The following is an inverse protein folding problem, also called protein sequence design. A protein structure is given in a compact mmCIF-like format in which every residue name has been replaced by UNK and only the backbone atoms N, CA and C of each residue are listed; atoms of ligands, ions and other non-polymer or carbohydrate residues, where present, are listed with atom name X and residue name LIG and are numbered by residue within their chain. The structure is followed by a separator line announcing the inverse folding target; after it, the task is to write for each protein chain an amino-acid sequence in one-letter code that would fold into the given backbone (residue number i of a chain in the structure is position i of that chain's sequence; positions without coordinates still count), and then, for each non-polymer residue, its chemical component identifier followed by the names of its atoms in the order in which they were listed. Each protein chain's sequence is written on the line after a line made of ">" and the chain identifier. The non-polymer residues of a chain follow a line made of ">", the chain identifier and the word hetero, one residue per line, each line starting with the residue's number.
data_IF_642053904875
#
_entry.id   IF_642053904875
#
_cell.length_a   1.000
_cell.length_b   1.000
_cell.length_c   1.000
_cell.angle_alpha   90.00
_cell.angle_beta   90.00
_cell.angle_gamma   90.00
#
_symmetry.space_group_name_H-M   'P 1'
#
loop_
_entity.id
_entity.type
_entity.pdbx_description
1 polymer ?
#
# COMPACT_ATOMS: atom_id res chain seq x y z
N UNK A 1 -15.13 -17.32 11.63
CA UNK A 1 -13.74 -16.65 12.23
C UNK A 1 -13.76 -16.27 13.70
N UNK A 2 -14.81 -16.18 14.60
CA UNK A 2 -14.20 -16.16 15.69
C UNK A 2 -13.91 -17.66 16.93
N UNK A 3 -14.85 -18.51 16.36
CA UNK A 3 -14.59 -20.06 16.67
C UNK A 3 -12.95 -20.04 16.40
N UNK A 4 -12.05 -19.80 15.19
CA UNK A 4 -10.80 -20.14 14.60
C UNK A 4 -9.98 -18.88 15.76
N UNK A 5 -10.34 -18.03 16.39
CA UNK A 5 -9.71 -17.05 16.94
C UNK A 5 -9.78 -17.60 18.22
N UNK A 6 -10.68 -17.84 18.62
CA UNK A 6 -10.98 -18.38 20.11
C UNK A 6 -10.03 -19.45 20.70
N UNK A 7 -9.92 -20.59 19.75
CA UNK A 7 -9.11 -21.53 19.99
C UNK A 7 -7.55 -21.86 19.54
N UNK A 8 -7.57 -20.54 19.22
CA UNK A 8 -5.45 -20.13 18.43
C UNK A 8 -5.36 -19.28 19.61
N UNK A 9 -3.44 -19.22 20.23
CA UNK A 9 -3.09 -18.64 21.01
C UNK A 9 -2.07 -18.01 20.40
N UNK A 10 -1.43 -18.27 19.68
CA UNK A 10 -0.10 -17.78 18.98
C UNK A 10 -1.09 -17.80 17.58
N UNK A 11 -0.46 -16.14 17.15
CA UNK A 11 -0.99 -15.53 16.30
C UNK A 11 0.13 -15.07 14.92
N UNK A 12 -0.01 -15.57 13.97
CA UNK A 12 1.09 -14.53 12.70
C UNK A 12 -0.14 -13.68 12.28
N UNK A 13 0.34 -12.39 11.73
CA UNK A 13 -0.51 -11.63 11.11
C UNK A 13 0.78 -11.29 10.08
N UNK A 14 0.48 -11.52 8.42
CA UNK A 14 1.57 -10.65 7.53
C UNK A 14 0.84 -10.29 6.55
N UNK A 15 1.39 -9.51 5.78
CA UNK A 15 0.92 -8.48 5.00
C UNK A 15 1.82 -8.53 3.25
N UNK A 16 1.56 -7.55 2.78
CA UNK A 16 2.16 -7.61 1.22
C UNK A 16 4.16 -7.09 1.03
N UNK A 17 4.20 -7.04 0.47
CA UNK A 17 5.85 -6.67 0.26
C UNK A 17 5.95 -5.29 -0.25
N UNK A 18 6.56 -4.10 0.21
CA UNK A 18 6.55 -3.09 0.42
C UNK A 18 5.61 -2.62 0.82
N UNK A 19 5.16 -2.65 2.06
CA UNK A 19 3.67 -2.82 2.81
C UNK A 19 3.68 -0.94 2.94
N UNK A 20 2.50 -0.92 2.51
CA UNK A 20 2.21 0.91 2.92
C UNK A 20 1.23 1.31 4.35
N UNK A 21 0.46 2.05 4.70
CA UNK A 21 -0.35 2.47 5.21
C UNK A 21 -1.01 1.22 5.55
N UNK A 22 -1.85 1.13 4.99
CA UNK A 22 -3.07 0.10 5.38
C UNK A 22 -2.57 -0.89 5.68
N UNK A 23 -1.61 -1.72 4.87
CA UNK A 23 -0.75 -3.18 5.05
C UNK A 23 -0.25 -3.20 6.77
N UNK A 24 0.02 -1.88 7.06
CA UNK A 24 1.11 -1.80 8.30
C UNK A 24 -0.34 -1.36 9.32
N UNK A 25 -1.39 -0.35 9.00
CA UNK A 25 -2.53 -0.07 9.72
C UNK A 25 -3.16 -1.32 10.47
N UNK A 26 -3.52 -1.69 9.26
CA UNK A 26 -4.45 -3.15 9.35
C UNK A 26 -3.94 -4.22 10.17
N UNK A 27 -2.63 -4.50 10.18
CA UNK A 27 -1.83 -5.37 10.96
C UNK A 27 -1.59 -5.39 12.10
N UNK A 28 -1.52 -3.95 12.46
CA UNK A 28 -1.26 -3.55 13.81
C UNK A 28 -2.74 -3.67 14.37
N UNK A 29 -3.51 -3.18 13.85
CA UNK A 29 -4.53 -3.04 14.33
C UNK A 29 -5.47 -4.59 14.73
N UNK A 30 -5.11 -5.55 13.55
CA UNK A 30 -5.21 -6.76 14.08
C UNK A 30 -4.58 -7.46 15.69
N UNK A 31 -3.33 -6.78 15.76
CA UNK A 31 -2.27 -7.16 16.68
C UNK A 31 -3.07 -6.84 17.92
N UNK A 32 -3.43 -5.34 18.21
CA UNK A 32 -3.43 -5.20 19.11
C UNK A 32 -5.29 -5.53 19.68
N UNK A 33 -5.83 -5.82 18.71
CA UNK A 33 -6.99 -7.05 19.13
C UNK A 33 -6.85 -7.97 19.68
N UNK A 34 -5.82 -8.55 18.88
CA UNK A 34 -5.69 -10.35 19.59
C UNK A 34 -5.00 -9.64 21.18
N UNK A 35 -4.22 -9.18 21.14
CA UNK A 35 -3.34 -8.86 22.25
C UNK A 35 -4.90 -8.32 23.37
N UNK A 36 -5.28 -7.38 23.27
CA UNK A 36 -6.60 -7.20 23.98
C UNK A 36 -7.63 -8.59 24.30
N UNK A 37 -7.58 -9.95 23.38
CA UNK A 37 -8.33 -11.03 23.77
C UNK A 37 -7.17 -11.86 24.65
N UNK A 38 -6.23 -11.32 24.88
CA UNK A 38 -4.97 -12.27 26.15
C UNK A 38 -4.82 -13.49 25.03
N UNK A 39 -4.17 -12.86 23.64
CA UNK A 39 -3.76 -13.94 22.80
C UNK A 39 -2.42 -13.03 22.47
N UNK A 40 -1.39 -13.88 22.30
CA UNK A 40 -0.05 -13.55 21.51
C UNK A 40 -0.37 -13.38 20.21
N UNK A 41 0.17 -12.21 19.27
CA UNK A 41 0.30 -11.65 18.28
C UNK A 41 1.71 -11.03 18.09
N UNK A 42 1.80 -11.47 16.69
CA UNK A 42 3.27 -10.92 16.20
C UNK A 42 2.69 -10.53 14.66
N UNK A 43 3.29 -9.14 13.94
CA UNK A 43 3.15 -8.90 12.65
C UNK A 43 4.61 -9.31 12.17
N UNK A 44 4.12 -10.03 10.97
CA UNK A 44 5.90 -10.18 10.02
C UNK A 44 5.57 -9.42 8.71
N UNK A 45 6.58 -9.09 8.24
CA UNK A 45 6.49 -8.15 6.92
C UNK A 45 7.82 -8.62 6.24
N UNK A 46 7.45 -8.62 4.96
CA UNK A 46 8.57 -9.45 3.92
C UNK A 46 10.04 -8.59 3.67
N UNK A 47 9.32 -7.42 4.10
CA UNK A 47 11.11 -5.95 3.75
C UNK A 47 10.23 -4.98 4.39
N UNK A 48 11.67 -3.79 4.73
CA UNK A 48 11.30 -2.84 5.31
C UNK A 48 10.26 -2.01 4.88
N UNK A 49 9.45 -1.67 6.01
CA UNK A 49 8.31 -0.27 5.64
C UNK A 49 8.82 0.88 5.69
N UNK A 50 8.03 2.20 5.19
CA UNK A 50 8.25 3.43 5.20
C UNK A 50 8.46 4.45 6.29
N UNK A 51 9.83 5.06 7.01
CA UNK A 51 10.12 5.70 8.48
C UNK A 51 8.49 6.52 8.61
N UNK A 52 7.48 7.23 7.93
CA UNK A 52 6.43 7.72 8.42
C UNK A 52 5.62 6.58 9.05
N UNK A 53 5.70 5.76 8.96
CA UNK A 53 4.66 4.47 9.73
C UNK A 53 5.34 4.18 11.02
N UNK A 54 6.57 4.35 11.30
CA UNK A 54 7.07 3.75 12.37
C UNK A 54 6.95 4.40 13.42
N UNK A 55 6.15 5.34 13.90
CA UNK A 55 5.31 6.06 14.75
C UNK A 55 4.10 5.51 15.35
N UNK A 56 3.58 4.53 14.35
CA UNK A 56 2.47 3.56 14.63
C UNK A 56 2.64 2.92 15.88
N UNK A 57 1.46 2.62 16.62
CA UNK A 57 1.41 1.82 17.88
C UNK A 57 1.88 0.38 17.30
N UNK A 58 3.02 -0.11 18.43
CA UNK A 58 3.36 -1.57 18.15
C UNK A 58 4.50 -1.69 16.72
N UNK A 59 4.79 -0.77 16.22
CA UNK A 59 5.94 -0.95 14.34
C UNK A 59 7.29 -1.13 15.15
N UNK A 60 7.29 -0.86 16.23
CA UNK A 60 8.81 -1.04 16.97
C UNK A 60 8.99 -2.67 17.15
N UNK A 61 7.79 -3.53 17.60
CA UNK A 61 8.35 -4.83 17.42
C UNK A 61 7.39 -5.87 16.26
N UNK A 62 7.68 -5.56 14.88
CA UNK A 62 7.42 -5.67 14.07
C UNK A 62 8.09 -6.52 13.22
N UNK A 63 8.35 -7.50 12.91
CA UNK A 63 9.27 -8.73 12.26
C UNK A 63 9.84 -8.23 10.82
N UNK A 64 10.78 -7.59 10.70
CA UNK A 64 10.77 -7.79 8.82
C UNK A 64 11.76 -8.80 8.38
N UNK A 65 11.39 -9.89 7.83
CA UNK A 65 11.78 -11.00 7.40
C UNK A 65 12.99 -10.87 6.75
N UNK A 66 13.42 -10.32 5.44
CA UNK A 66 14.34 -9.87 5.25
C UNK A 66 15.86 -9.47 6.14
N UNK A 67 15.25 -9.04 7.61
CA UNK A 67 16.38 -8.58 8.44
C UNK A 67 16.13 -10.09 9.73
N UNK A 68 14.76 -10.46 9.85
CA UNK A 68 14.83 -11.04 11.30
C UNK A 68 14.45 -12.43 10.58
N UNK A 69 14.80 -13.22 9.54
CA UNK A 69 14.65 -14.57 8.74
C UNK A 69 14.31 -15.53 9.60
N UNK A 70 15.33 -15.73 10.56
CA UNK A 70 15.07 -17.33 11.45
C UNK A 70 14.33 -16.85 12.64
N UNK A 71 13.85 -15.61 13.00
CA UNK A 71 13.26 -15.42 14.18
C UNK A 71 11.66 -15.05 13.73
N UNK A 72 11.56 -14.66 12.47
CA UNK A 72 10.13 -14.82 11.60
C UNK A 72 9.77 -16.15 11.68
N UNK A 73 10.96 -17.01 10.62
CA UNK A 73 10.46 -18.18 10.68
C UNK A 73 10.11 -19.36 11.77
N UNK A 74 10.57 -19.08 12.85
CA UNK A 74 10.30 -19.63 14.44
C UNK A 74 8.70 -19.84 14.63
N UNK A 75 8.44 -18.06 14.36
CA UNK A 75 7.02 -17.56 14.93
C UNK A 75 5.75 -18.30 13.60
N UNK A 76 6.27 -18.12 12.63
CA UNK A 76 5.40 -18.82 11.66
C UNK A 76 5.31 -20.70 11.80
N UNK A 77 6.15 -21.55 12.03
CA UNK A 77 6.26 -22.64 12.69
C UNK A 77 5.34 -22.79 13.98
N UNK A 78 5.42 -21.75 14.86
CA UNK A 78 4.86 -21.74 16.33
C UNK A 78 3.38 -21.36 15.92
N UNK A 79 2.93 -20.68 14.73
CA UNK A 79 1.76 -20.26 15.11
C UNK A 79 0.40 -21.22 14.95
N UNK A 80 -0.63 -20.49 15.83
CA UNK A 80 -2.13 -21.30 15.82
C UNK A 80 -2.86 -20.87 14.77
N UNK A 81 -2.50 -19.88 14.70
CA UNK A 81 -2.97 -19.03 13.21
C UNK A 81 -2.46 -17.76 12.72
N UNK A 82 -3.20 -18.37 11.28
CA UNK A 82 -2.34 -16.42 10.41
C UNK A 82 -3.37 -15.99 9.75
N UNK A 83 -2.87 -14.85 10.18
CA UNK A 83 -4.27 -13.45 9.72
C UNK A 83 -3.28 -12.78 8.79
N UNK A 84 -3.55 -12.72 7.39
CA UNK A 84 -3.54 -12.49 6.31
C UNK A 84 -4.34 -11.10 5.63
N UNK A 85 -3.55 -10.14 6.03
CA UNK A 85 -3.77 -8.53 5.76
C UNK A 85 -3.51 -7.82 3.90
N UNK A 86 -4.42 -7.54 3.67
CA UNK A 86 -4.04 -6.33 2.31
C UNK A 86 -3.58 -7.10 1.30
N UNK A 87 -3.73 -8.05 0.96
CA UNK A 87 -3.11 -8.75 -0.47
C UNK A 87 -4.39 -9.80 -0.71
N UNK A 88 -4.26 -10.32 -1.94
CA UNK A 88 -5.17 -10.97 -3.21
C UNK A 88 -4.33 -12.66 -3.17
N UNK A 89 -3.11 -12.43 -3.15
CA UNK A 89 -2.39 -13.33 -3.77
C UNK A 89 -1.37 -13.58 -3.01
N UNK A 90 -0.68 -14.95 -2.49
CA UNK A 90 0.68 -15.61 -1.85
C UNK A 90 1.72 -15.13 -2.33
N UNK A 91 1.84 -14.78 -3.57
CA UNK A 91 3.47 -14.06 -4.51
C UNK A 91 3.31 -12.64 -3.86
N UNK A 92 2.65 -12.00 -3.52
CA UNK A 92 2.74 -10.62 -2.90
C UNK A 92 2.80 -10.58 -1.56
N UNK A 93 3.80 -11.67 -0.72
CA UNK A 93 4.04 -12.07 0.39
C UNK A 93 6.03 -12.29 -0.04
N UNK A 94 6.06 -12.20 -0.86
CA UNK A 94 7.55 -12.34 -1.70
C UNK A 94 8.61 -13.62 -0.72
N UNK A 95 9.42 -13.40 -0.27
CA UNK A 95 10.20 -14.37 0.22
C UNK A 95 9.87 -14.79 1.61
N UNK A 96 8.71 -14.43 2.27
CA UNK A 96 7.78 -15.02 3.38
C UNK A 96 6.47 -16.47 3.15
N UNK A 97 6.47 -16.01 0.86
CA UNK A 97 5.93 -16.97 0.73
C UNK A 97 5.61 -18.62 0.90
N UNK A 98 6.47 -19.00 0.53
CA UNK A 98 7.15 -20.32 1.11
C UNK A 98 6.73 -21.02 2.65
N UNK A 99 7.28 -19.45 3.42
CA UNK A 99 7.03 -20.48 5.01
C UNK A 99 5.43 -19.83 5.49
N UNK A 100 5.25 -19.51 5.00
CA UNK A 100 3.43 -18.87 5.32
C UNK A 100 2.76 -20.20 4.53
N UNK A 101 2.79 -20.71 2.99
CA UNK A 101 2.23 -21.79 2.71
C UNK A 101 2.61 -23.28 3.00
N UNK A 102 3.69 -23.49 3.70
CA UNK A 102 3.84 -24.39 4.26
C UNK A 102 3.51 -24.61 5.66
N UNK A 103 3.37 -23.66 6.60
CA UNK A 103 2.50 -23.61 7.70
C UNK A 103 1.44 -24.41 7.32
N UNK A 104 1.08 -25.55 8.80
CA UNK A 104 -0.09 -26.28 9.14
C UNK A 104 -1.32 -25.19 9.72
N UNK A 105 -0.83 -24.09 10.58
CA UNK A 105 -1.78 -23.08 11.08
C UNK A 105 -2.59 -22.85 10.14
N UNK A 106 -4.22 -22.94 10.47
CA UNK A 106 -5.63 -22.06 9.56
C UNK A 106 -5.29 -20.50 9.37
N UNK A 107 -5.59 -20.55 7.78
CA UNK A 107 -4.96 -18.93 7.28
C UNK A 107 -6.51 -18.61 7.60
N UNK A 108 -6.72 -16.85 7.50
CA UNK A 108 -7.59 -16.06 7.45
C UNK A 108 -7.49 -15.03 6.55
N UNK A 109 -8.07 -14.58 5.13
CA UNK A 109 -7.39 -13.87 4.30
C UNK A 109 -8.76 -12.56 4.95
N UNK A 110 -8.14 -10.98 5.16
CA UNK A 110 -8.47 -10.08 5.22
C UNK A 110 -8.46 -9.17 4.16
N UNK A 111 -8.99 -9.35 3.03
CA UNK A 111 -8.72 -8.52 2.05
C UNK A 111 -9.65 -7.37 1.18
N UNK A 112 -9.34 -6.26 0.56
CA UNK A 112 -10.02 -5.35 -0.14
C UNK A 112 -9.34 -5.50 -1.59
N UNK A 113 -8.59 -6.28 -2.03
CA UNK A 113 -8.10 -6.05 -3.40
C UNK A 113 -9.06 -6.99 -4.12
N UNK A 114 -8.98 -7.17 -5.82
CA UNK A 114 -10.27 -7.26 -6.63
C UNK A 114 -9.54 -9.24 -6.61
N UNK A 115 -10.12 -10.37 -7.10
CA UNK A 115 -9.13 -11.25 -7.39
C UNK A 115 -8.64 -12.14 -6.70
N UNK A 116 -9.19 -12.49 -5.37
CA UNK A 116 -8.57 -13.58 -4.72
C UNK A 116 -8.53 -15.03 -4.53
N UNK A 117 -6.96 -15.42 -4.59
CA UNK A 117 -6.49 -16.52 -4.67
C UNK A 117 -7.15 -17.31 -3.64
N UNK A 118 -8.21 -18.09 -4.03
CA UNK A 118 -9.15 -19.13 -3.02
C UNK A 118 -8.58 -20.36 -2.73
N UNK A 119 -7.31 -20.68 -3.48
CA UNK A 119 -6.48 -21.80 -3.17
C UNK A 119 -5.47 -21.28 -1.90
N UNK A 120 -5.30 -20.24 -1.83
CA UNK A 120 -3.95 -19.40 -0.82
C UNK A 120 -4.73 -19.73 0.68
N UNK A 121 -6.01 -19.33 0.99
CA UNK A 121 -6.82 -19.37 2.27
C UNK A 121 -8.08 -19.72 2.53
N UNK A 122 -8.13 -20.75 3.48
CA UNK A 122 -9.65 -21.63 3.36
C UNK A 122 -10.76 -20.74 4.02
N UNK A 123 -10.37 -19.25 5.02
CA UNK A 123 -10.88 -18.19 5.34
C UNK A 123 -11.14 -17.03 4.93
N UNK A 124 -11.95 -16.68 3.94
CA UNK A 124 -12.03 -15.08 3.07
C UNK A 124 -13.16 -14.58 3.46
N UNK A 125 -12.49 -12.83 3.78
CA UNK A 125 -13.21 -11.90 3.83
C UNK A 125 -12.63 -10.96 2.77
N UNK A 126 -12.99 -11.03 1.79
CA UNK A 126 -13.27 -10.03 0.61
C UNK A 126 -13.88 -8.78 0.07
N UNK A 127 -13.44 -7.58 0.12
CA UNK A 127 -14.77 -6.98 -0.17
C UNK A 127 -14.13 -5.60 -1.06
N UNK A 128 -13.96 -6.05 -1.91
CA UNK A 128 -13.35 -5.36 -3.46
C UNK A 128 -14.30 -3.98 -3.24
N UNK A 129 -15.11 -3.54 -2.97
CA UNK A 129 -16.02 -2.31 -2.68
C UNK A 129 -15.62 -1.25 -1.19
N UNK A 130 -14.90 -1.50 -0.37
CA UNK A 130 -14.28 -1.24 0.47
C UNK A 130 -12.87 -0.45 -0.14
N UNK A 131 -12.83 0.92 0.65
CA UNK A 131 -12.03 1.89 0.42
C UNK A 131 -10.32 1.34 1.33
N UNK A 132 -10.43 0.15 1.92
CA UNK A 132 -9.42 0.03 2.53
C UNK A 132 -9.63 -1.37 3.26
N UNK A 133 -8.65 -2.25 3.49
CA UNK A 133 -8.57 -3.78 4.49
C UNK A 133 -8.52 -2.78 5.82
N UNK A 134 -8.30 -1.34 6.12
CA UNK A 134 -8.25 -0.97 7.43
C UNK A 134 -10.53 -1.09 7.50
N UNK A 135 -10.69 -0.91 6.24
CA UNK A 135 -12.35 -0.45 6.72
C UNK A 135 -13.42 -1.91 6.70
N UNK A 136 -12.81 -2.65 6.57
CA UNK A 136 -12.86 -4.17 5.88
C UNK A 136 -12.69 -4.71 7.74
N UNK A 137 -11.54 -4.45 8.14
CA UNK A 137 -12.06 -4.65 10.27
C UNK A 137 -12.61 -3.64 10.45
N UNK A 138 -13.16 -2.49 10.46
CA UNK A 138 -13.83 -1.71 11.26
C UNK A 138 -15.07 -2.26 11.00
N UNK A 139 -15.52 -3.16 9.43
CA UNK A 139 -17.04 -3.75 9.97
C UNK A 139 -16.98 -5.25 10.31
N UNK A 140 -15.90 -5.87 10.50
CA UNK A 140 -15.71 -7.03 11.33
C UNK A 140 -15.87 -6.56 12.78
N UNK A 141 -15.18 -6.34 13.31
CA UNK A 141 -15.43 -4.97 14.57
C UNK A 141 -16.82 -4.88 14.85
N UNK A 142 -17.58 -3.86 14.13
CA UNK A 142 -18.52 -3.89 14.22
C UNK A 142 -19.54 -5.29 14.32
N UNK A 143 -19.54 -6.25 13.38
CA UNK A 143 -20.18 -7.39 13.34
C UNK A 143 -19.68 -8.28 14.53
N UNK A 144 -18.53 -8.44 15.05
CA UNK A 144 -18.46 -8.95 16.31
C UNK A 144 -18.97 -8.30 17.52
N UNK A 145 -19.51 -7.27 17.57
CA UNK A 145 -19.97 -6.44 18.60
C UNK A 145 -18.74 -5.87 19.33
N UNK A 146 -16.96 -5.58 18.81
CA UNK A 146 -16.30 -5.29 19.21
C UNK A 146 -15.74 -3.78 19.19
N UNK A 147 -16.56 -3.15 18.08
CA UNK A 147 -16.10 -1.70 17.66
C UNK A 147 -16.21 -0.98 18.92
N UNK A 148 -17.01 -0.89 19.73
CA UNK A 148 -17.40 0.10 21.07
C UNK A 148 -16.16 -0.07 22.18
N UNK A 149 -15.63 -1.21 21.88
CA UNK A 149 -14.63 -1.32 22.92
C UNK A 149 -13.13 -1.68 22.36
N UNK A 150 -12.59 -1.26 21.06
CA UNK A 150 -11.27 -0.93 20.51
C UNK A 150 -10.94 0.13 21.47
N UNK A 151 -9.49 -0.22 21.39
CA UNK A 151 -8.45 0.72 22.23
C UNK A 151 -7.94 1.77 21.09
N UNK A 152 -7.32 2.82 22.11
CA UNK A 152 -7.08 4.30 21.35
C UNK A 152 -6.00 3.57 19.94
N UNK A 153 -4.99 2.40 20.58
CA UNK A 153 -3.85 2.54 19.94
C UNK A 153 -4.36 0.98 18.09
N UNK A 154 -5.79 0.43 18.43
CA UNK A 154 -6.04 -0.05 17.68
C UNK A 154 -6.84 1.15 16.55
N UNK A 155 -7.99 1.98 17.57
CA UNK A 155 -8.79 3.13 16.60
C UNK A 155 -6.99 4.04 15.68
N UNK A 156 -6.36 4.18 16.25
CA UNK A 156 -5.33 5.46 15.42
C UNK A 156 -4.79 4.24 14.44
N UNK A 157 -4.64 2.63 14.55
CA UNK A 157 -3.92 1.74 13.57
C UNK A 157 -4.83 2.03 12.26
N UNK A 158 -5.90 1.77 12.77
CA UNK A 158 -7.88 1.90 11.76
C UNK A 158 -7.76 3.02 10.48
N UNK A 159 -7.63 4.32 11.57
CA UNK A 159 -7.96 5.57 10.90
C UNK A 159 -7.07 5.47 10.02
N UNK A 160 -5.38 5.25 10.55
CA UNK A 160 -4.42 5.37 9.47
C UNK A 160 -4.44 4.55 8.42
N UNK A 161 -4.95 3.38 8.39
CA UNK A 161 -5.30 2.27 6.84
C UNK A 161 -6.06 2.83 6.30
N UNK A 162 -6.94 3.30 6.75
CA UNK A 162 -8.23 4.10 5.87
C UNK A 162 -7.70 5.16 5.14
N UNK A 163 -6.80 6.16 5.73
CA UNK A 163 -6.75 7.48 5.52
C UNK A 163 -5.64 7.18 4.21
N UNK A 164 -4.76 6.42 4.56
CA UNK A 164 -3.66 6.28 3.45
C UNK A 164 -4.31 5.62 2.55
N UNK A 165 -4.81 4.46 2.14
CA UNK A 165 -5.48 4.45 1.28
C UNK A 165 -6.69 4.91 0.08
N UNK A 166 -7.20 5.89 1.16
CA UNK A 166 -7.98 6.89 0.52
C UNK A 166 -7.39 8.01 -0.05
N UNK A 167 -6.20 8.38 0.18
CA UNK A 167 -4.93 9.48 0.17
C UNK A 167 -5.97 10.96 0.98
N UNK A 168 -5.91 10.88 1.91
CA UNK A 168 -7.18 11.07 3.24
C UNK A 168 -8.20 11.86 2.75
N UNK A 169 -9.08 10.45 2.67
CA UNK A 169 -10.25 10.58 1.78
C UNK A 169 -10.23 11.23 0.47
N UNK A 170 -9.79 11.52 -0.46
CA UNK A 170 -9.98 12.43 -1.07
C UNK A 170 -10.37 11.79 -2.68
N UNK A 171 -9.91 10.26 -2.33
CA UNK A 171 -10.14 8.85 -3.41
C UNK A 171 -11.01 8.42 -2.83
N UNK A 172 -11.94 7.51 -3.82
CA UNK A 172 -12.72 5.97 -3.37
C UNK A 172 -13.35 6.21 -1.55
N UNK A 173 -13.72 7.42 -1.64
CA UNK A 173 -14.15 7.45 0.17
C UNK A 173 -15.49 8.25 -0.19
N UNK A 174 -16.60 8.26 -1.24
CA UNK A 174 -18.04 8.44 -0.94
C UNK A 174 -18.59 7.84 -0.45
N UNK A 175 -18.58 6.71 -0.03
CA UNK A 175 -19.44 5.98 1.10
C UNK A 175 -19.90 6.23 2.75
N UNK A 176 -21.00 6.73 2.55
CA UNK A 176 -21.42 7.62 3.61
C UNK A 176 -20.47 6.75 4.81
N UNK A 177 -20.48 5.21 4.69
CA UNK A 177 -20.08 4.40 6.00
C UNK A 177 -18.96 4.65 6.18
N UNK A 178 -17.61 5.02 5.62
CA UNK A 178 -16.76 5.17 5.64
C UNK A 178 -16.85 6.34 7.03
N UNK A 179 -17.38 7.44 6.74
CA UNK A 179 -17.80 8.67 7.86
C UNK A 179 -17.91 8.05 9.24
N UNK A 180 -18.42 7.17 9.23
CA UNK A 180 -19.70 6.40 10.22
C UNK A 180 -18.34 5.70 10.93
N UNK A 181 -18.00 4.88 10.28
CA UNK A 181 -16.21 4.14 11.06
C UNK A 181 -15.01 5.55 11.28
N UNK A 182 -14.99 6.37 10.40
CA UNK A 182 -14.27 7.78 10.91
C UNK A 182 -14.61 8.14 12.52
N UNK A 183 -16.05 8.53 12.02
CA UNK A 183 -16.59 9.14 13.56
C UNK A 183 -16.70 8.12 15.10
N UNK A 184 -16.64 7.57 14.72
CA UNK A 184 -16.62 5.91 15.55
C UNK A 184 -15.09 5.90 16.31
N UNK A 185 -14.09 5.63 14.92
CA UNK A 185 -12.36 5.82 15.72
C UNK A 185 -12.18 7.39 16.48
N UNK A 186 -12.68 8.36 15.84
CA UNK A 186 -12.88 9.79 16.63
C UNK A 186 -13.09 9.22 18.05
N UNK A 187 -14.44 8.31 18.04
CA UNK A 187 -14.91 8.64 19.68
C UNK A 187 -13.73 8.01 20.85
N UNK A 188 -13.02 7.25 19.98
CA UNK A 188 -11.66 6.72 20.87
C UNK A 188 -10.44 7.13 21.49
N UNK A 189 -10.85 8.92 21.42
CA UNK A 189 -9.66 9.46 21.67
C UNK A 189 -8.72 10.04 20.58
N UNK A 190 -8.66 9.44 19.21
CA UNK A 190 -7.40 9.32 18.33
C UNK A 190 -7.19 10.96 17.88
N UNK A 191 -5.93 11.68 18.06
CA UNK A 191 -5.69 12.92 16.89
C UNK A 191 -5.72 12.83 15.66
N UNK A 192 -6.54 12.71 14.87
CA UNK A 192 -6.24 12.64 13.33
C UNK A 192 -5.66 13.65 12.97
N UNK A 193 -5.64 14.89 13.30
CA UNK A 193 -4.44 15.27 12.56
C UNK A 193 -3.03 15.29 13.04
N UNK A 194 -2.63 14.64 14.32
CA UNK A 194 -1.02 14.46 14.41
C UNK A 194 -1.48 13.24 13.78
N UNK A 195 -1.90 11.97 13.46
CA UNK A 195 -1.83 11.04 12.28
C UNK A 195 -1.56 12.01 11.27
N UNK A 196 -2.22 12.51 10.21
CA UNK A 196 -1.89 12.56 9.38
C UNK A 196 -1.15 13.81 8.90
N UNK A 197 -0.18 14.65 10.37
CA UNK A 197 1.33 15.02 10.28
C UNK A 197 2.06 13.97 10.18
N UNK A 198 1.75 12.96 10.65
CA UNK A 198 2.85 11.86 10.83
C UNK A 198 3.13 10.91 9.90
N UNK A 199 1.89 10.96 8.81
CA UNK A 199 2.16 10.18 7.94
C UNK A 199 2.73 11.18 6.34
N UNK A 200 1.99 12.68 6.20
CA UNK A 200 2.13 13.08 4.76
C UNK A 200 3.13 14.53 5.38
N UNK A 201 3.36 14.85 6.70
CA UNK A 201 4.30 16.23 6.94
C UNK A 201 5.59 15.66 7.54
N UNK A 202 6.22 14.35 6.80
CA UNK A 202 7.57 14.21 7.15
C UNK A 202 8.46 14.24 6.02
N UNK A 203 8.32 15.17 5.20
CA UNK A 203 9.17 15.28 3.97
C UNK A 203 10.49 16.27 4.56
N UNK A 204 11.81 15.43 4.17
CA UNK A 204 12.77 16.11 4.48
C UNK A 204 13.30 17.36 3.30
N UNK A 205 13.68 18.70 3.72
CA UNK A 205 14.30 19.39 2.88
C UNK A 205 14.78 18.66 1.47
N UNK A 206 15.66 17.90 1.41
CA UNK A 206 16.01 17.24 0.17
C UNK A 206 14.81 16.82 -0.70
N UNK A 207 14.15 15.88 0.05
CA UNK A 207 12.90 15.30 -1.25
C UNK A 207 11.85 16.69 -1.09
N UNK A 208 11.94 17.54 -0.55
CA UNK A 208 10.98 18.96 -1.37
C UNK A 208 11.99 19.36 -2.25
N UNK A 209 12.79 19.93 -2.37
CA UNK A 209 13.99 19.97 -3.53
C UNK A 209 14.23 19.25 -4.89
N UNK A 210 14.12 18.10 -4.39
CA UNK A 210 14.25 17.09 -5.57
C UNK A 210 12.71 17.44 -6.12
N UNK A 211 11.79 17.38 -5.67
CA UNK A 211 10.17 17.09 -6.29
C UNK A 211 10.36 18.55 -6.73
N UNK A 212 10.56 19.80 -6.24
CA UNK A 212 10.81 21.38 -6.89
C UNK A 212 11.47 20.76 -8.55
N UNK A 213 12.71 20.36 -8.27
CA UNK A 213 13.50 20.53 -9.38
C UNK A 213 12.98 19.15 -10.56
N UNK A 214 12.29 18.40 -10.05
CA UNK A 214 11.79 17.25 -10.98
C UNK A 214 10.25 17.60 -11.43
N UNK A 215 9.88 18.89 -10.87
CA UNK A 215 8.36 19.83 -11.30
C UNK A 215 9.25 20.17 -12.55
N UNK A 216 9.94 21.57 -11.83
CA UNK A 216 10.66 22.51 -13.06
C UNK A 216 11.38 22.11 -14.48
N UNK A 217 12.44 20.94 -14.41
CA UNK A 217 13.49 20.47 -15.22
C UNK A 217 12.78 19.36 -16.13
N UNK A 218 12.23 18.12 -15.08
CA UNK A 218 12.11 16.67 -15.87
C UNK A 218 10.63 16.79 -16.27
N UNK A 219 9.56 17.31 -15.72
CA UNK A 219 7.93 17.19 -16.11
C UNK A 219 7.43 17.97 -17.38
N UNK A 220 7.68 17.23 -18.52
CA UNK A 220 7.01 16.74 -19.49
C UNK A 220 5.04 16.82 -19.56
N UNK A 221 5.06 17.93 -19.79
CA UNK A 221 2.92 18.26 -20.30
C UNK A 221 2.77 17.61 -21.89
N UNK A 222 2.18 16.84 -21.83
CA UNK A 222 1.21 16.86 -22.66
C UNK A 222 -0.18 17.05 -23.26
N UNK A 223 -0.03 17.91 -23.26
CA UNK A 223 -1.60 19.32 -23.26
C UNK A 223 -2.65 18.56 -23.80
N UNK A 224 -2.44 18.42 -25.20
CA UNK A 224 -3.39 17.57 -26.23
C UNK A 224 -3.97 16.49 -25.76
N UNK A 225 -2.91 15.46 -24.87
CA UNK A 225 -3.57 14.26 -24.16
C UNK A 225 -3.82 14.13 -22.81
N UNK A 226 -4.37 15.38 -22.11
CA UNK A 226 -4.25 15.24 -20.20
C UNK A 226 -3.08 14.55 -19.59
N UNK A 227 -2.07 14.47 -20.19
CA UNK A 227 -1.15 13.93 -19.56
C UNK A 227 -0.11 14.28 -19.25
N UNK A 228 0.84 14.05 -18.25
CA UNK A 228 2.26 14.15 -18.06
C UNK A 228 3.01 12.87 -17.57
N UNK A 229 4.36 13.42 -17.80
CA UNK A 229 5.48 12.21 -17.41
C UNK A 229 6.57 12.89 -16.76
N UNK A 230 6.63 12.36 -15.59
CA UNK A 230 8.24 12.77 -14.77
C UNK A 230 9.12 11.81 -14.93
N UNK A 231 10.50 12.52 -15.01
CA UNK A 231 11.58 11.30 -15.20
C UNK A 231 12.59 11.53 -13.66
N UNK A 232 13.59 10.48 -13.51
CA UNK A 232 14.27 10.63 -12.57
C UNK A 232 15.60 9.69 -13.18
N UNK A 233 16.26 9.97 -13.16
CA UNK A 233 17.71 9.22 -13.44
C UNK A 233 18.78 8.70 -11.86
N UNK A 234 19.68 7.81 -12.20
CA UNK A 234 20.57 7.90 -11.00
C UNK A 234 21.57 8.63 -10.81
N UNK A 235 21.66 9.78 -11.91
CA UNK A 235 22.71 10.88 -11.53
C UNK A 235 22.25 11.76 -10.57
N UNK A 236 20.97 11.96 -10.85
CA UNK A 236 20.32 13.15 -10.28
C UNK A 236 19.81 12.53 -8.99
N UNK A 237 19.56 10.90 -8.74
CA UNK A 237 19.40 10.50 -7.33
C UNK A 237 20.55 10.80 -6.59
N UNK A 238 21.55 10.68 -7.53
CA UNK A 238 23.41 10.63 -6.65
C UNK A 238 23.18 12.05 -6.04
N UNK A 239 22.93 13.19 -6.96
CA UNK A 239 22.85 14.53 -7.02
C UNK A 239 21.75 14.63 -5.45
N UNK A 240 20.46 14.67 -5.56
CA UNK A 240 20.23 15.01 -4.72
C UNK A 240 20.24 14.15 -3.18
N UNK A 241 20.35 13.02 -3.03
CA UNK A 241 20.62 12.03 -2.13
C UNK A 241 19.65 11.43 -1.63
N UNK A 242 19.24 11.03 -2.66
CA UNK A 242 17.60 10.53 -2.94
C UNK A 242 17.79 9.28 -2.13
N UNK A 243 16.92 9.30 -1.11
CA UNK A 243 16.32 8.06 -0.37
C UNK A 243 15.56 6.77 -0.15
N UNK A 244 14.98 5.89 0.04
CA UNK A 244 14.05 4.69 0.39
C UNK A 244 12.80 5.87 0.38
N UNK A 245 11.92 5.75 -0.68
CA UNK A 245 10.04 6.68 -0.19
C UNK A 245 10.60 8.08 -0.49
N UNK A 246 11.85 8.64 -0.81
CA UNK A 246 11.52 10.45 -1.45
C UNK A 246 10.88 10.46 -2.35
N UNK A 247 10.44 9.18 -3.52
CA UNK A 247 9.93 9.43 -4.45
C UNK A 247 8.57 8.72 -4.46
N UNK A 248 8.42 8.63 -3.54
CA UNK A 248 6.80 8.40 -3.14
C UNK A 248 6.04 9.51 -3.33
N UNK A 249 4.71 9.65 -4.05
CA UNK A 249 3.58 10.22 -4.72
C UNK A 249 3.89 11.61 -5.18
N UNK A 250 5.53 11.53 -6.11
CA UNK A 250 5.37 12.04 -7.14
C UNK A 250 4.60 11.96 -8.34
N UNK A 251 4.64 10.87 -8.57
CA UNK A 251 3.57 10.40 -9.70
C UNK A 251 2.10 11.25 -9.60
N UNK A 252 1.86 11.46 -8.65
CA UNK A 252 0.53 12.29 -8.21
C UNK A 252 0.32 13.55 -8.48
N UNK A 253 1.48 14.15 -8.22
CA UNK A 253 1.80 16.16 -8.19
C UNK A 253 0.92 16.16 -9.41
N UNK A 254 1.36 15.72 -11.00
CA UNK A 254 0.75 16.48 -12.54
C UNK A 254 -0.28 16.24 -12.04
N UNK A 255 -0.99 15.39 -11.72
CA UNK A 255 -2.74 15.24 -11.84
C UNK A 255 -3.46 16.23 -10.94
N UNK A 256 -2.34 17.29 -10.48
CA UNK A 256 -3.12 18.60 -9.90
C UNK A 256 -3.36 19.60 -10.40
N UNK A 257 -2.80 19.65 -11.70
CA UNK A 257 -3.14 20.72 -12.94
C UNK A 257 -4.31 20.08 -13.22
N UNK A 258 -5.22 21.37 -13.31
CA UNK A 258 -6.52 21.37 -14.14
C UNK A 258 -6.44 20.34 -15.30
N UNK A 259 -7.52 19.49 -15.62
CA UNK A 259 -7.73 19.27 -17.03
C UNK A 259 -6.27 17.41 -16.65
N UNK A 260 -5.50 17.59 -16.52
CA UNK A 260 -4.69 16.38 -16.14
C UNK A 260 -5.34 14.83 -15.71
N UNK A 261 -5.78 14.09 -17.12
CA UNK A 261 -6.34 12.74 -16.77
C UNK A 261 -5.34 11.20 -16.07
N UNK A 262 -4.32 11.32 -16.73
CA UNK A 262 -2.37 10.58 -16.26
C UNK A 262 -1.37 11.28 -16.39
N UNK A 263 -0.43 10.73 -15.22
CA UNK A 263 0.46 10.64 -14.77
C UNK A 263 1.24 9.78 -14.71
N UNK A 264 2.63 9.92 -15.41
CA UNK A 264 3.73 8.57 -15.52
C UNK A 264 5.05 9.03 -14.84
N UNK A 265 5.18 8.66 -13.88
CA UNK A 265 6.75 8.57 -13.36
C UNK A 265 7.74 7.29 -13.86
N UNK A 266 8.96 8.14 -14.56
CA UNK A 266 9.93 6.69 -14.63
C UNK A 266 10.88 7.18 -14.22
N UNK A 267 11.68 6.00 -13.39
CA UNK A 267 12.86 6.04 -12.92
C UNK A 267 13.50 5.21 -13.08
N UNK A 268 14.87 5.69 -12.72
CA UNK A 268 16.26 3.98 -13.34
C UNK A 268 15.79 3.27 -12.11
N UNK A 269 16.05 2.16 -12.28
CA UNK A 269 16.29 0.65 -11.08
C UNK A 269 17.70 0.75 -10.82
N UNK A 270 17.98 1.17 -9.32
CA UNK A 270 18.94 0.66 -8.37
C UNK A 270 19.73 -0.39 -8.73
N UNK A 271 18.65 -1.51 -8.53
CA UNK A 271 19.63 -2.75 -8.50
C UNK A 271 19.05 -3.47 -9.55
N UNK A 272 18.87 -2.71 -10.83
CA UNK A 272 18.62 -3.57 -12.26
C UNK A 272 19.24 -2.78 -13.07
N UNK A 273 20.37 -2.48 -13.31
CA UNK A 273 21.19 -1.75 -14.67
C UNK A 273 20.39 -1.84 -15.84
N UNK A 274 20.21 -0.69 -16.37
CA UNK A 274 18.94 -0.32 -17.34
C UNK A 274 18.22 -1.05 -17.44
N UNK A 275 17.50 -0.94 -16.38
CA UNK A 275 15.99 -1.34 -16.03
C UNK A 275 14.94 0.02 -15.88
N UNK A 276 14.15 0.33 -16.09
CA UNK A 276 13.70 1.52 -16.32
C UNK A 276 11.97 1.21 -15.05
N UNK A 277 11.78 1.71 -14.00
CA UNK A 277 10.74 1.46 -13.19
C UNK A 277 9.16 2.20 -13.59
N UNK A 278 8.23 2.41 -13.93
CA UNK A 278 7.35 2.80 -14.46
C UNK A 278 6.32 2.88 -13.11
N UNK A 279 5.92 4.23 -12.56
CA UNK A 279 4.47 4.34 -11.87
C UNK A 279 3.37 5.67 -12.73
N UNK A 280 2.33 4.80 -12.69
CA UNK A 280 1.18 5.30 -13.31
C UNK A 280 0.04 5.71 -12.24
N UNK A 281 -0.56 6.87 -12.50
CA UNK A 281 -1.77 7.44 -11.83
C UNK A 281 -2.55 7.75 -12.98
N UNK A 282 -3.69 7.82 -12.62
CA UNK A 282 -4.71 8.41 -13.31
C UNK A 282 -6.26 8.92 -12.53
N UNK A 283 -6.93 10.41 -12.73
CA UNK A 283 -8.06 10.25 -12.22
C UNK A 283 -9.26 10.28 -13.51
N UNK A 284 -10.26 9.58 -12.71
CA UNK A 284 -11.40 9.26 -13.20
C UNK A 284 -11.49 8.07 -13.81
N UNK A 285 -11.16 7.43 -15.07
CA UNK A 285 -11.80 6.30 -15.32
C UNK A 285 -10.61 5.44 -16.42
N UNK A 286 -9.61 6.40 -16.37
CA UNK A 286 -8.63 6.12 -17.43
C UNK A 286 -7.77 4.75 -16.71
N UNK A 287 -8.05 3.69 -17.28
CA UNK A 287 -7.25 2.53 -17.05
C UNK A 287 -5.75 2.17 -16.92
N UNK A 288 -4.91 2.51 -15.92
CA UNK A 288 -3.63 2.42 -15.79
C UNK A 288 -2.94 0.77 -15.68
N UNK A 289 -3.88 0.31 -15.30
CA UNK A 289 -3.62 -1.76 -15.14
C UNK A 289 -3.54 -2.17 -16.48
N UNK A 290 -4.50 -1.39 -17.56
CA UNK A 290 -4.82 -1.75 -18.68
C UNK A 290 -3.43 -1.43 -19.10
N UNK A 291 -3.35 -0.02 -19.29
CA UNK A 291 -2.04 0.23 -19.60
C UNK A 291 -0.46 -0.26 -19.50
N UNK A 292 -0.50 -0.68 -18.18
CA UNK A 292 0.51 -0.98 -17.68
C UNK A 292 1.04 -2.39 -18.12
N UNK A 293 -0.08 -3.32 -17.97
CA UNK A 293 0.08 -4.64 -18.42
C UNK A 293 0.00 -5.05 -20.06
N UNK A 294 -0.48 -3.97 -20.99
CA UNK A 294 0.00 -4.26 -22.20
C UNK A 294 1.11 -3.68 -22.77
N UNK A 295 1.99 -2.50 -22.33
CA UNK A 295 3.38 -1.64 -22.54
C UNK A 295 4.24 -2.00 -22.15
N UNK A 296 3.97 -2.20 -20.25
CA UNK A 296 5.02 -2.16 -19.74
C UNK A 296 5.53 -3.21 -18.59
N UNK A 297 4.66 -4.55 -18.94
CA UNK A 297 4.74 -5.99 -18.26
C UNK A 297 4.43 -5.64 -17.02
N UNK A 298 3.72 -4.88 -16.68
CA UNK A 298 3.00 -4.34 -15.55
C UNK A 298 1.59 -4.49 -15.32
N UNK A 299 1.24 -4.21 -14.09
CA UNK A 299 -0.51 -3.89 -13.87
C UNK A 299 -0.47 -3.10 -12.11
N UNK A 300 -1.72 -3.50 -11.91
CA UNK A 300 -2.39 -3.01 -10.42
C UNK A 300 -3.74 -2.49 -10.72
N UNK A 301 -4.11 -1.75 -9.60
CA UNK A 301 -5.36 -0.80 -9.52
C UNK A 301 -6.09 0.08 -10.84
N UNK A 302 -7.03 0.35 -11.05
CA UNK A 302 -7.60 1.11 -12.66
C UNK A 302 -7.04 2.28 -12.75
N UNK A 303 -6.43 2.92 -11.14
CA UNK A 303 -5.74 4.23 -10.85
C UNK A 303 -4.61 4.97 -10.63
N UNK A 304 -4.03 3.21 -10.34
CA UNK A 304 -2.62 3.40 -9.34
C UNK A 304 -1.90 2.14 -9.89
N UNK A 305 -0.91 1.96 -11.02
CA UNK A 305 -0.32 0.59 -11.53
C UNK A 305 1.06 1.07 -11.68
N UNK A 306 1.80 0.18 -11.92
CA UNK A 306 3.50 0.56 -12.07
C UNK A 306 3.78 -0.69 -13.65
N UNK A 307 5.37 -0.52 -13.52
CA UNK A 307 5.70 -1.89 -14.85
C UNK A 307 7.41 -1.33 -14.77
N UNK A 308 7.83 -2.39 -15.68
CA UNK A 308 9.50 -2.54 -15.79
C UNK A 308 9.73 -2.83 -17.03
N UNK A 309 10.45 -1.87 -17.81
CA UNK A 309 10.63 -1.72 -18.84
C UNK A 309 12.56 -1.75 -19.43
N UNK A 310 13.24 -3.01 -19.43
CA UNK A 310 14.57 -2.64 -19.98
C UNK A 310 15.06 -2.27 -20.99
N UNK A 311 15.24 -0.83 -20.60
CA UNK A 311 15.70 -0.02 -21.91
C UNK A 311 16.38 1.17 -21.79
N UNK A 312 16.84 2.07 -22.70
CA UNK A 312 17.62 3.46 -22.06
C UNK A 312 16.15 4.49 -21.42
N UNK A 313 16.67 5.94 -20.94
CA UNK A 313 15.48 6.65 -20.34
C UNK A 313 14.53 7.40 -21.73
N UNK A 314 15.03 7.31 -22.54
CA UNK A 314 14.95 7.80 -23.86
C UNK A 314 13.79 6.75 -24.64
N UNK A 315 14.22 5.58 -24.76
CA UNK A 315 13.44 4.29 -24.96
C UNK A 315 12.05 4.25 -23.71
N UNK A 316 12.41 4.34 -23.02
CA UNK A 316 11.12 4.18 -21.96
C UNK A 316 10.13 5.85 -22.29
N UNK A 317 10.86 6.42 -22.30
CA UNK A 317 9.64 7.92 -22.71
C UNK A 317 9.23 7.70 -23.64
N UNK A 318 9.74 7.15 -24.90
CA UNK A 318 9.01 7.24 -26.19
C UNK A 318 7.90 5.96 -26.32
N UNK A 319 8.13 5.11 -25.63
CA UNK A 319 7.32 3.54 -25.09
C UNK A 319 5.99 4.50 -24.29
N UNK A 320 6.37 5.39 -23.45
CA UNK A 320 5.25 5.76 -22.72
C UNK A 320 4.82 6.75 -23.74
N UNK A 321 5.22 7.70 -24.36
CA UNK A 321 4.39 8.27 -25.41
C UNK A 321 3.44 7.57 -26.70
N UNK A 322 4.45 6.02 -27.11
CA UNK A 322 3.19 5.81 -27.79
C UNK A 322 2.18 4.87 -27.11
N UNK A 323 2.29 4.30 -25.68
CA UNK A 323 1.15 4.14 -25.22
C UNK A 323 -0.08 5.21 -25.03
N UNK A 324 0.40 6.47 -24.77
CA UNK A 324 -0.64 7.62 -24.53
C UNK A 324 -1.32 7.81 -25.54
N UNK A 325 -0.45 8.05 -27.00
CA UNK A 325 -1.10 8.31 -28.31
C UNK A 325 -2.66 6.64 -28.46
N UNK A 326 -1.82 5.57 -28.32
CA UNK A 326 -2.74 3.97 -28.12
C UNK A 326 -3.81 4.56 -27.41
N UNK A 327 -4.20 5.02 -26.43
CA UNK A 327 -5.21 5.42 -25.33
C UNK A 327 -5.39 6.65 -26.16
N UNK A 328 -5.46 7.58 -26.43
CA UNK A 328 -5.90 8.95 -27.05
C UNK A 328 -7.23 9.04 -26.57
N UNK A 329 -7.64 8.34 -27.44
CA UNK A 329 -9.77 8.71 -26.93
C UNK A 329 -9.97 8.75 -25.72
N UNK A 330 -9.41 7.69 -25.18
CA UNK A 330 -10.16 7.56 -23.45
C UNK A 330 -9.53 9.15 -22.66
N UNK A 331 -7.91 9.84 -23.12
CA UNK A 331 -7.68 10.68 -22.58
C UNK A 331 -8.57 12.13 -22.95
N UNK A 332 -8.94 12.05 -24.31
CA UNK A 332 -9.64 12.87 -24.86
C UNK A 332 -11.04 13.66 -23.97
#
# INVERSE_FOLDING_TARGET
>A
MKELIDRSQNIVICTHVNPDGDAIGSSLAMRHYFERKGKEAIVIVPNIFPDFLKWLPGADDILVHTKQETQAKAAIEAADLVVVCDLNQSARLANMEEDIVASKAPRILIDHHLDPDMGFCRHIVSEPTMCATGEVICRLFTDMGEMDNISENEAVCLYTAMMCDTGAFSFNSNRPVIYEHVSRLLSHGIDKDLIYRNVFWTASEARLRLQGYLLYVNMNVLYNRHAAIITLTNEERRRFKVKNGDTEGIVNIPLTMLGTKLSVFINEDTEHPGTMKLSLRSVGDFPCDQMASRFFGGGGHKNASGGRLQCSMQGAVEKVKEAIEYYADLLK
#
